data_IF_863985675408
#
_entry.id   IF_863985675408
#
_cell.length_a   1.000
_cell.length_b   1.000
_cell.length_c   1.000
_cell.angle_alpha   90.00
_cell.angle_beta   90.00
_cell.angle_gamma   90.00
#
_symmetry.space_group_name_H-M   'P 1'
#
loop_
_entity.id
_entity.type
_entity.pdbx_description
1 polymer ?
#
# COMPACT_ATOMS: atom_id res chain seq x y z
N UNK A 1 3.06 -10.15 -14.20
CA UNK A 1 1.95 -9.33 -15.16
C UNK A 1 0.59 -8.75 -14.80
N UNK A 2 0.01 -9.60 -15.09
CA UNK A 2 -1.44 -9.93 -14.99
C UNK A 2 -2.03 -8.70 -13.63
N UNK A 3 -2.25 -8.54 -12.64
CA UNK A 3 -2.00 -8.22 -11.93
C UNK A 3 -2.14 -6.35 -12.07
N UNK A 4 -0.67 -5.88 -12.68
CA UNK A 4 -0.25 -4.93 -12.54
C UNK A 4 -1.63 -4.26 -13.95
N UNK A 5 -1.51 -5.10 -15.20
CA UNK A 5 -2.72 -4.52 -16.19
C UNK A 5 -4.02 -4.21 -15.74
N UNK A 6 -4.76 -5.16 -14.83
CA UNK A 6 -5.73 -4.84 -14.42
C UNK A 6 -5.87 -3.35 -13.51
N UNK A 7 -4.91 -3.93 -12.50
CA UNK A 7 -4.94 -2.11 -11.59
C UNK A 7 -4.84 -1.00 -12.16
N UNK A 8 -3.86 -0.93 -13.38
CA UNK A 8 -3.41 0.08 -14.27
C UNK A 8 -4.89 0.83 -14.87
N UNK A 9 -5.67 -0.07 -15.25
CA UNK A 9 -6.82 0.04 -16.51
C UNK A 9 -7.92 0.78 -15.22
N UNK A 10 -7.76 0.05 -14.04
CA UNK A 10 -9.00 0.64 -12.87
C UNK A 10 -8.54 2.03 -12.63
N UNK A 11 -7.66 1.87 -11.89
CA UNK A 11 -7.14 3.34 -12.07
C UNK A 11 -7.72 4.41 -12.74
N UNK A 12 -7.01 4.04 -14.40
CA UNK A 12 -8.04 4.92 -15.30
C UNK A 12 -8.94 5.24 -15.52
N UNK A 13 -9.89 4.45 -15.28
CA UNK A 13 -11.36 4.17 -15.09
C UNK A 13 -11.59 4.75 -13.73
N UNK A 14 -11.56 4.64 -12.82
CA UNK A 14 -11.69 5.32 -11.48
C UNK A 14 -11.40 6.91 -11.73
N UNK A 15 -10.19 7.52 -12.21
CA UNK A 15 -9.87 8.71 -12.59
C UNK A 15 -10.46 9.42 -13.12
N UNK A 16 -11.11 8.65 -14.64
CA UNK A 16 -12.20 9.03 -15.26
C UNK A 16 -13.22 9.75 -14.89
N UNK A 17 -13.78 8.79 -13.37
CA UNK A 17 -14.80 9.32 -12.67
C UNK A 17 -14.70 10.25 -11.63
N UNK A 18 -13.44 10.17 -11.11
CA UNK A 18 -13.32 11.44 -9.91
C UNK A 18 -13.06 10.18 -8.68
N UNK A 19 -13.03 9.16 -8.70
CA UNK A 19 -13.39 8.36 -7.66
C UNK A 19 -12.19 7.19 -7.12
N UNK A 20 -11.15 7.69 -7.23
CA UNK A 20 -10.02 6.92 -7.38
C UNK A 20 -9.99 6.37 -5.59
N UNK A 21 -10.06 7.32 -5.04
CA UNK A 21 -10.15 6.60 -3.25
C UNK A 21 -11.29 5.98 -2.64
N UNK A 22 -12.18 6.38 -3.46
CA UNK A 22 -14.08 5.11 -3.14
C UNK A 22 -13.75 3.99 -3.54
N UNK A 23 -13.22 4.15 -5.42
CA UNK A 23 -13.01 2.31 -5.43
C UNK A 23 -11.97 1.58 -4.87
N UNK A 24 -10.46 2.40 -4.28
CA UNK A 24 -10.17 1.56 -3.38
C UNK A 24 -10.40 1.21 -2.52
N UNK A 25 -11.02 1.74 -1.58
CA UNK A 25 -11.38 1.29 -0.20
C UNK A 25 -13.04 0.66 -0.45
N UNK A 26 -13.67 0.46 -1.68
CA UNK A 26 -15.04 -0.59 -2.43
C UNK A 26 -14.29 -1.79 -2.10
N UNK A 27 -13.27 -2.11 -2.99
CA UNK A 27 -12.66 -3.13 -3.62
C UNK A 27 -11.74 -3.80 -2.27
N UNK A 28 -11.16 -2.83 -1.54
CA UNK A 28 -10.42 -3.47 -0.31
C UNK A 28 -11.49 -4.08 0.81
N UNK A 29 -12.50 -3.63 1.34
CA UNK A 29 -13.25 -4.10 2.03
C UNK A 29 -14.04 -5.46 1.54
N UNK A 30 -14.26 -5.60 -0.52
CA UNK A 30 -14.25 -6.80 -0.52
C UNK A 30 -13.84 -7.61 -0.98
N UNK A 31 -12.59 -7.29 -0.77
CA UNK A 31 -11.49 -8.81 -0.64
C UNK A 31 -11.06 -9.00 0.75
N UNK A 32 -11.30 -8.21 1.68
CA UNK A 32 -11.59 -8.86 2.94
C UNK A 32 -12.51 -9.39 3.36
N UNK A 33 -13.87 -9.16 2.82
CA UNK A 33 -15.12 -9.96 3.30
C UNK A 33 -14.48 -11.42 2.83
N UNK A 34 -14.14 -11.77 1.28
CA UNK A 34 -13.38 -12.92 0.43
C UNK A 34 -12.82 -13.78 1.57
N UNK A 35 -11.56 -13.07 2.33
CA UNK A 35 -10.52 -13.81 2.89
C UNK A 35 -10.85 -13.77 4.43
N UNK A 36 -11.83 -12.98 4.80
CA UNK A 36 -12.08 -13.32 6.50
C UNK A 36 -13.41 -14.47 6.62
N UNK A 37 -13.87 -15.16 4.97
CA UNK A 37 -14.86 -16.01 4.86
C UNK A 37 -14.90 -17.35 4.35
N UNK A 38 -14.50 -18.11 5.40
CA UNK A 38 -13.24 -19.31 4.65
C UNK A 38 -14.49 -19.77 3.37
N UNK A 39 -15.90 -20.08 3.82
CA UNK A 39 -16.71 -20.53 2.64
C UNK A 39 -16.97 -20.00 1.74
N UNK A 40 -16.95 -18.41 1.74
CA UNK A 40 -17.17 -17.34 0.49
C UNK A 40 -15.79 -17.91 -0.45
N UNK A 41 -14.52 -17.65 0.16
CA UNK A 41 -13.74 -18.37 -0.37
C UNK A 41 -13.47 -19.05 -1.55
N UNK A 42 -14.16 -20.68 -0.63
CA UNK A 42 -13.73 -21.52 -1.22
C UNK A 42 -14.93 -21.69 -2.38
N UNK A 43 -16.38 -21.56 -1.93
CA UNK A 43 -16.86 -21.37 -3.41
C UNK A 43 -16.17 -20.49 -4.45
N UNK A 44 -16.23 -19.20 -4.38
CA UNK A 44 -15.61 -18.41 -5.44
C UNK A 44 -14.48 -18.85 -6.16
N UNK A 45 -13.52 -19.77 -5.52
CA UNK A 45 -12.09 -20.23 -5.87
C UNK A 45 -12.31 -21.50 -6.46
N UNK A 46 -13.44 -22.13 -5.89
CA UNK A 46 -13.29 -23.74 -6.75
C UNK A 46 -13.97 -23.68 -7.90
N UNK A 47 -13.20 -24.44 -9.23
CA UNK A 47 -13.57 -24.49 -10.44
C UNK A 47 -14.80 -25.59 -10.82
N UNK A 48 -14.93 -26.16 -9.59
CA UNK A 48 -16.24 -27.22 -9.81
C UNK A 48 -17.29 -26.28 -9.79
N UNK A 49 -17.97 -25.15 -9.10
CA UNK A 49 -18.59 -24.34 -8.60
C UNK A 49 -19.07 -23.78 -10.31
N UNK A 50 -20.46 -23.47 -10.82
CA UNK A 50 -20.89 -22.94 -11.97
C UNK A 50 -20.21 -21.27 -12.31
N UNK A 51 -19.97 -20.76 -13.25
CA UNK A 51 -19.72 -19.53 -13.12
C UNK A 51 -21.04 -19.02 -12.89
N UNK A 52 -22.40 -18.99 -13.48
CA UNK A 52 -23.74 -18.19 -13.29
C UNK A 52 -23.56 -18.29 -11.66
N UNK A 53 -23.96 -19.24 -10.62
CA UNK A 53 -24.13 -19.38 -9.15
C UNK A 53 -23.16 -18.08 -8.62
N UNK A 54 -21.74 -18.11 -8.93
CA UNK A 54 -20.99 -17.52 -8.62
C UNK A 54 -21.19 -16.01 -8.74
N UNK A 55 -21.46 -15.85 -9.74
CA UNK A 55 -21.82 -14.16 -10.45
C UNK A 55 -23.47 -13.62 -9.81
N UNK A 56 -24.04 -14.70 -9.52
CA UNK A 56 -25.19 -14.21 -8.69
C UNK A 56 -24.36 -13.79 -7.32
N UNK A 57 -24.05 -14.79 -6.65
CA UNK A 57 -23.58 -14.27 -5.58
C UNK A 57 -22.64 -13.01 -5.07
N UNK A 58 -22.09 -12.51 -6.05
CA UNK A 58 -21.18 -11.56 -6.50
C UNK A 58 -22.23 -10.49 -6.69
N UNK A 59 -23.24 -10.86 -7.08
CA UNK A 59 -24.13 -9.31 -7.07
C UNK A 59 -24.85 -9.10 -6.10
N UNK A 60 -25.37 -10.23 -5.25
CA UNK A 60 -25.98 -10.48 -4.00
C UNK A 60 -25.00 -9.80 -3.07
N UNK A 61 -23.45 -10.18 -2.99
CA UNK A 61 -22.94 -9.61 -2.03
C UNK A 61 -22.32 -7.95 -2.33
N UNK A 62 -22.57 -8.08 -3.35
CA UNK A 62 -21.61 -6.07 -4.09
C UNK A 62 -23.45 -5.50 -3.96
N UNK A 63 -24.55 -5.78 -3.53
CA UNK A 63 -25.91 -4.59 -3.62
C UNK A 63 -25.23 -5.08 -1.72
N UNK A 64 -25.24 -5.64 -0.98
CA UNK A 64 -25.46 -5.85 0.67
C UNK A 64 -24.18 -4.88 0.85
N UNK A 65 -23.20 -4.75 0.38
CA UNK A 65 -21.90 -4.00 0.57
C UNK A 65 -21.74 -2.64 0.20
N UNK A 66 -23.11 -2.45 -0.48
CA UNK A 66 -23.71 -1.05 -1.26
C UNK A 66 -22.14 -0.69 -2.44
N UNK A 67 -21.79 -1.46 -2.85
CA UNK A 67 -20.33 -1.31 -4.33
C UNK A 67 -21.24 -1.06 -5.23
N UNK A 68 -20.40 0.13 -5.74
CA UNK A 68 -20.27 0.88 -6.98
C UNK A 68 -20.34 0.24 -8.32
N UNK A 69 -21.23 0.36 -9.48
CA UNK A 69 -21.21 -0.39 -10.61
C UNK A 69 -20.20 -0.37 -11.17
N UNK A 70 -19.15 0.34 -10.77
CA UNK A 70 -17.54 0.42 -11.58
C UNK A 70 -17.05 -0.97 -11.33
N UNK A 71 -17.05 -1.09 -9.75
CA UNK A 71 -16.58 -2.18 -9.04
C UNK A 71 -16.73 -3.66 -9.32
N UNK A 72 -18.17 -3.51 -9.17
CA UNK A 72 -18.96 -4.42 -9.30
C UNK A 72 -19.04 -5.17 -10.52
N UNK A 73 -19.29 -4.38 -11.43
CA UNK A 73 -18.61 -4.40 -13.05
C UNK A 73 -17.19 -5.43 -13.29
N UNK A 74 -16.02 -4.47 -12.65
CA UNK A 74 -14.45 -5.45 -12.62
C UNK A 74 -14.78 -6.54 -11.95
N UNK A 75 -15.02 -6.75 -10.21
CA UNK A 75 -15.29 -8.13 -9.53
C UNK A 75 -15.80 -9.30 -11.20
N UNK A 76 -17.02 -8.97 -11.88
CA UNK A 76 -17.38 -9.41 -12.30
C UNK A 76 -16.84 -9.90 -13.49
N UNK A 77 -15.96 -9.34 -14.27
CA UNK A 77 -15.00 -9.23 -15.44
C UNK A 77 -13.94 -10.53 -15.25
N UNK A 78 -13.43 -9.78 -13.85
CA UNK A 78 -12.30 -10.97 -13.21
C UNK A 78 -12.99 -12.08 -12.88
N UNK A 79 -13.98 -12.29 -12.55
CA UNK A 79 -14.62 -13.93 -12.43
C UNK A 79 -14.75 -14.52 -13.79
N UNK A 80 -15.28 -13.60 -14.75
CA UNK A 80 -15.51 -14.74 -16.07
C UNK A 80 -14.08 -14.53 -16.59
N UNK A 81 -12.91 -14.10 -16.35
CA UNK A 81 -11.61 -14.44 -16.69
C UNK A 81 -10.97 -15.33 -15.98
N UNK A 82 -11.59 -15.88 -14.97
CA UNK A 82 -10.95 -16.68 -14.29
C UNK A 82 -9.73 -16.31 -13.29
N UNK A 83 -9.65 -14.83 -13.31
CA UNK A 83 -8.98 -14.32 -12.38
C UNK A 83 -9.20 -13.73 -10.99
N UNK A 84 -10.52 -13.91 -10.38
CA UNK A 84 -10.92 -13.30 -8.91
C UNK A 84 -9.48 -14.00 -8.07
N UNK A 85 -8.88 -14.72 -8.10
CA UNK A 85 -8.10 -15.15 -7.29
C UNK A 85 -6.96 -14.42 -7.15
N UNK A 86 -6.46 -13.80 -8.07
CA UNK A 86 -5.37 -12.28 -8.04
C UNK A 86 -5.71 -10.96 -7.31
N UNK A 87 -7.34 -10.81 -6.91
CA UNK A 87 -7.70 -9.49 -6.56
C UNK A 87 -6.86 -9.35 -5.55
N UNK A 88 -6.46 -10.05 -4.12
CA UNK A 88 -5.50 -9.28 -3.66
C UNK A 88 -4.82 -8.36 -4.26
N UNK A 89 -3.55 -8.85 -4.80
CA UNK A 89 -2.82 -8.70 -5.61
C UNK A 89 -2.94 -7.08 -6.82
N UNK A 90 -4.52 -7.48 -7.08
CA UNK A 90 -4.74 -6.17 -8.13
C UNK A 90 -4.98 -5.10 -7.05
N UNK A 91 -6.20 -4.93 -5.98
CA UNK A 91 -5.91 -4.12 -4.96
C UNK A 91 -4.72 -3.18 -4.19
N UNK A 92 -3.80 -4.16 -4.55
CA UNK A 92 -2.62 -3.73 -3.57
C UNK A 92 -1.97 -3.08 -4.91
N UNK A 93 -1.56 -3.44 -5.81
CA UNK A 93 -1.34 -2.53 -7.07
C UNK A 93 -2.51 -0.92 -7.30
N UNK A 94 -3.56 -1.53 -7.09
CA UNK A 94 -4.40 -0.32 -7.11
C UNK A 94 -4.03 1.17 -6.38
N UNK A 95 -3.57 0.16 -4.81
CA UNK A 95 -3.91 1.69 -3.94
C UNK A 95 -2.55 2.67 -4.13
N UNK A 96 -1.42 1.52 -4.57
CA UNK A 96 -0.17 2.19 -4.99
C UNK A 96 -0.54 3.07 -6.01
N UNK A 97 -0.76 2.49 -7.10
CA UNK A 97 -0.90 3.22 -8.48
C UNK A 97 -2.19 4.33 -8.73
N UNK A 98 -2.65 4.23 -7.69
CA UNK A 98 -3.99 5.53 -7.13
C UNK A 98 -3.23 6.75 -6.12
N UNK A 99 -2.29 6.30 -5.62
CA UNK A 99 -1.80 7.40 -5.00
C UNK A 99 -0.55 8.25 -5.51
N UNK A 100 -0.21 7.32 -6.55
CA UNK A 100 0.65 7.89 -7.59
C UNK A 100 -0.21 9.09 -8.35
N UNK A 101 -1.19 7.98 -8.78
CA UNK A 101 -2.03 9.91 -10.02
C UNK A 101 -2.57 10.68 -8.94
N UNK A 102 -2.67 10.14 -7.82
CA UNK A 102 -3.09 11.63 -7.04
C UNK A 102 -2.21 12.57 -6.66
N UNK A 103 -0.88 12.43 -7.49
CA UNK A 103 0.60 13.19 -7.12
C UNK A 103 0.92 12.69 -5.47
N UNK A 104 0.57 11.27 -4.38
CA UNK A 104 0.71 11.48 -3.34
C UNK A 104 1.73 10.53 -2.82
N UNK A 105 2.36 10.47 -1.91
CA UNK A 105 4.13 9.54 -1.85
C UNK A 105 3.47 9.14 -0.13
N UNK A 106 3.53 7.67 -0.03
CA UNK A 106 3.58 7.30 1.24
C UNK A 106 5.12 7.49 1.35
N UNK A 107 5.05 7.75 2.92
CA UNK A 107 6.14 7.44 3.63
C UNK A 107 5.92 6.92 5.00
N UNK A 108 6.42 5.58 5.31
CA UNK A 108 6.61 4.89 5.86
C UNK A 108 7.66 5.57 7.01
N UNK A 109 7.53 5.86 8.51
CA UNK A 109 8.46 6.66 9.58
C UNK A 109 8.21 5.80 10.68
N UNK A 110 9.27 5.09 11.10
CA UNK A 110 9.50 4.18 11.99
C UNK A 110 10.83 5.07 12.69
N UNK A 111 9.83 4.70 14.28
CA UNK A 111 10.33 5.48 15.46
C UNK A 111 10.67 4.66 16.91
N UNK A 112 11.62 5.20 17.44
CA UNK A 112 11.55 4.61 18.77
C UNK A 112 10.03 4.49 19.47
N UNK A 113 9.76 5.78 19.08
CA UNK A 113 8.49 6.19 20.21
C UNK A 113 7.53 6.41 19.76
N UNK A 114 6.44 6.98 19.88
CA UNK A 114 5.14 7.42 19.22
C UNK A 114 5.73 9.08 18.90
N UNK A 115 5.93 9.29 17.54
CA UNK A 115 6.18 10.71 17.43
C UNK A 115 4.97 11.53 17.27
N UNK A 116 5.40 13.17 17.91
CA UNK A 116 3.93 13.94 18.38
C UNK A 116 3.73 14.22 17.08
N UNK A 117 2.34 15.12 17.11
CA UNK A 117 1.97 15.74 16.13
C UNK A 117 2.93 16.62 15.41
N UNK A 118 3.12 17.43 16.01
CA UNK A 118 4.47 18.30 15.86
C UNK A 118 4.99 17.96 14.62
N UNK A 119 5.99 16.90 15.12
CA UNK A 119 6.76 16.01 14.60
C UNK A 119 6.27 15.27 13.42
N UNK A 120 5.13 14.80 13.54
CA UNK A 120 4.83 14.06 12.03
C UNK A 120 4.91 15.36 10.98
N UNK A 121 4.13 16.11 11.83
CA UNK A 121 3.28 17.83 10.53
C UNK A 121 4.99 18.19 10.19
N UNK A 122 6.16 18.26 10.92
CA UNK A 122 7.47 18.62 10.27
C UNK A 122 8.14 17.67 9.41
N UNK A 123 7.91 16.43 9.70
CA UNK A 123 8.62 15.39 8.75
C UNK A 123 7.69 15.58 7.37
N UNK A 124 6.21 15.35 7.55
CA UNK A 124 5.64 15.98 6.63
C UNK A 124 5.66 16.65 5.60
N UNK A 125 6.03 17.89 5.95
CA UNK A 125 6.73 19.08 5.11
C UNK A 125 7.80 18.88 4.25
N UNK A 126 8.59 18.68 5.22
CA UNK A 126 9.77 18.46 4.72
C UNK A 126 10.19 17.36 3.84
N UNK A 127 9.41 16.21 3.55
CA UNK A 127 9.15 15.28 2.43
C UNK A 127 8.24 15.68 1.36
N UNK A 128 7.31 16.55 1.89
CA UNK A 128 6.42 17.27 0.40
C UNK A 128 7.45 18.33 -0.39
N UNK A 129 8.14 19.38 0.54
CA UNK A 129 9.07 20.33 0.00
C UNK A 129 10.00 19.41 -0.75
N UNK A 130 10.90 18.30 -0.55
CA UNK A 130 11.83 17.74 -1.49
C UNK A 130 11.04 17.27 -2.32
N UNK A 131 10.20 16.32 -2.50
CA UNK A 131 9.28 15.31 -3.21
C UNK A 131 8.52 16.19 -4.32
N UNK A 132 7.76 17.33 -3.90
CA UNK A 132 6.60 18.09 -4.81
C UNK A 132 5.66 17.21 -4.35
N UNK A 133 5.66 16.21 -3.35
CA UNK A 133 4.14 15.69 -3.57
C UNK A 133 3.56 15.68 -3.00
N UNK A 134 2.41 15.31 -2.76
CA UNK A 134 1.77 15.51 -0.88
C UNK A 134 1.97 13.97 -0.30
N UNK A 135 2.66 14.30 0.98
CA UNK A 135 2.74 13.12 1.69
C UNK A 135 1.57 12.53 2.92
N UNK A 136 1.57 11.34 2.35
CA UNK A 136 0.50 10.30 3.60
C UNK A 136 1.48 9.49 4.18
N UNK A 137 1.84 9.67 5.56
CA UNK A 137 2.79 9.57 6.83
C UNK A 137 1.84 8.24 7.58
N UNK A 138 2.67 7.15 7.57
CA UNK A 138 2.69 6.29 8.28
C UNK A 138 3.53 5.80 9.49
N UNK A 139 3.03 5.56 10.25
CA UNK A 139 3.97 5.50 11.09
C UNK A 139 4.23 3.82 12.26
N UNK A 140 5.50 3.48 12.17
CA UNK A 140 5.30 2.39 13.01
C UNK A 140 6.52 2.33 14.26
N UNK A 141 5.99 2.02 15.20
CA UNK A 141 6.91 1.93 16.37
C UNK A 141 7.86 0.57 16.57
N UNK A 142 9.29 0.86 16.65
CA UNK A 142 10.07 0.00 16.70
C UNK A 142 10.94 0.53 18.76
N UNK A 143 11.02 -0.22 19.17
CA UNK A 143 11.27 -0.01 19.95
C UNK A 143 12.76 -0.43 19.93
N UNK A 144 13.30 -1.09 19.41
CA UNK A 144 14.87 -1.82 19.10
C UNK A 144 15.52 -0.92 18.69
N UNK A 145 14.72 0.77 17.97
CA UNK A 145 15.78 1.52 17.67
C UNK A 145 16.24 2.40 19.08
N UNK A 146 17.30 3.01 19.03
CA UNK A 146 17.54 3.80 20.11
C UNK A 146 17.29 5.03 20.35
N UNK A 147 17.18 5.59 18.89
CA UNK A 147 16.68 6.89 18.91
C UNK A 147 16.48 7.14 17.18
N UNK A 148 15.89 8.49 17.23
CA UNK A 148 16.17 8.79 15.65
C UNK A 148 14.80 8.38 14.95
N UNK A 149 15.37 8.67 13.35
CA UNK A 149 13.41 7.89 12.55
C UNK A 149 14.20 7.49 11.39
N UNK A 150 13.84 6.48 10.67
CA UNK A 150 13.56 5.58 9.53
C UNK A 150 12.68 5.72 8.71
N UNK A 151 12.54 6.42 7.52
CA UNK A 151 12.38 6.90 6.50
C UNK A 151 12.15 5.75 5.45
N UNK A 152 11.00 5.23 4.91
CA UNK A 152 11.04 4.78 3.70
C UNK A 152 9.77 4.80 2.99
N UNK A 153 10.56 5.21 1.91
CA UNK A 153 9.79 5.90 0.35
C UNK A 153 9.78 4.84 -0.76
N UNK A 154 9.02 3.45 -0.52
CA UNK A 154 8.64 2.60 -1.79
C UNK A 154 10.39 1.58 -1.60
N UNK A 155 11.29 1.98 -2.37
CA UNK A 155 12.15 1.10 -2.10
C UNK A 155 13.13 1.89 -1.83
N UNK A 156 13.16 3.08 -1.49
CA UNK A 156 14.22 4.36 -0.97
C UNK A 156 14.28 3.82 0.81
N UNK A 157 15.47 3.98 1.43
CA UNK A 157 15.54 4.38 2.88
C UNK A 157 15.94 5.08 3.39
N UNK A 158 15.55 5.97 4.17
CA UNK A 158 16.51 6.82 4.84
C UNK A 158 16.62 6.94 6.58
N UNK A 159 17.71 6.05 6.64
CA UNK A 159 17.71 5.95 7.87
C UNK A 159 18.85 7.35 8.90
N UNK A 160 18.12 7.59 9.58
CA UNK A 160 18.33 8.58 10.50
C UNK A 160 18.24 8.16 11.87
N UNK A 161 18.94 6.94 12.16
CA UNK A 161 18.37 6.65 13.78
C UNK A 161 19.95 6.96 13.99
N UNK A 162 19.95 6.85 15.50
CA UNK A 162 21.13 7.32 16.40
C UNK A 162 22.08 6.26 16.18
N UNK A 163 22.11 4.70 15.93
CA UNK A 163 22.62 3.60 16.17
C UNK A 163 23.12 4.06 14.38
N UNK A 164 22.88 4.58 13.94
CA UNK A 164 23.28 4.66 12.27
C UNK A 164 24.68 5.56 12.12
N UNK A 165 24.56 6.88 12.93
CA UNK A 165 25.09 8.10 13.02
C UNK A 165 26.37 7.70 13.70
N UNK A 166 26.17 6.68 15.39
CA UNK A 166 26.92 6.12 15.56
C UNK A 166 28.01 4.89 15.11
N UNK A 167 27.67 4.23 13.93
CA UNK A 167 28.50 3.66 13.43
C UNK A 167 29.12 4.15 12.07
N UNK A 168 28.74 5.29 11.75
CA UNK A 168 29.30 6.29 11.13
C UNK A 168 30.46 6.75 11.67
N UNK A 169 30.12 7.49 12.81
CA UNK A 169 31.34 7.99 13.63
C UNK A 169 32.24 7.30 14.17
N UNK A 170 32.09 5.99 14.38
CA UNK A 170 32.84 4.67 14.85
C UNK A 170 33.61 4.52 13.46
N UNK A 171 33.28 4.56 12.25
CA UNK A 171 34.17 4.42 10.90
C UNK A 171 35.09 5.19 10.71
N UNK A 172 34.27 6.38 10.58
CA UNK A 172 35.00 7.74 10.65
C UNK A 172 36.86 7.78 11.74
N UNK A 173 36.40 7.51 13.00
CA UNK A 173 37.50 7.49 13.90
C UNK A 173 38.04 6.36 13.79
N UNK A 174 37.90 5.38 13.49
CA UNK A 174 38.82 3.81 13.15
C UNK A 174 39.49 4.18 11.78
N UNK A 175 39.05 4.85 11.01
CA UNK A 175 39.77 5.09 9.52
C UNK A 175 40.88 6.25 9.32
N UNK A 176 40.58 6.83 10.38
CA UNK A 176 41.36 8.09 10.95
C UNK A 176 42.97 8.11 11.42
N UNK A 177 42.73 6.23 12.47
CA UNK A 177 43.93 5.56 12.78
C UNK A 177 45.11 4.63 11.65
N UNK A 178 44.69 4.82 10.52
CA UNK A 178 45.62 4.14 9.44
C UNK A 178 46.68 4.74 8.64
N UNK A 179 46.36 6.01 8.71
CA UNK A 179 47.53 6.90 7.79
C UNK A 179 48.49 7.95 8.61
N UNK A 180 48.91 7.49 9.69
CA UNK A 180 50.32 7.54 10.56
C UNK A 180 51.11 6.85 11.35
N UNK A 181 51.96 6.03 9.91
CA UNK A 181 53.18 5.58 9.76
C UNK A 181 53.92 4.85 8.90
N UNK A 182 54.74 5.87 8.57
CA UNK A 182 55.99 5.81 7.56
C UNK A 182 56.23 6.87 7.64
#
# INVERSE_FOLDING_TARGET
MVAKRYAKALVALAREHGRLAETGEQLKRFTQLIDETPGLKSILYNPAISQHFKAELLTDLSQRLGIGSLEANFVRMLLEKGRLPEMPHIVALYEVLAEEAQNRLRVRVTSAVPLSLALQEEVRQRFAHYTSKDIVLDQDIDPTLIGGIVAQMGSLVLDGSIRNELARLKTALVGDHRGGLA
#
